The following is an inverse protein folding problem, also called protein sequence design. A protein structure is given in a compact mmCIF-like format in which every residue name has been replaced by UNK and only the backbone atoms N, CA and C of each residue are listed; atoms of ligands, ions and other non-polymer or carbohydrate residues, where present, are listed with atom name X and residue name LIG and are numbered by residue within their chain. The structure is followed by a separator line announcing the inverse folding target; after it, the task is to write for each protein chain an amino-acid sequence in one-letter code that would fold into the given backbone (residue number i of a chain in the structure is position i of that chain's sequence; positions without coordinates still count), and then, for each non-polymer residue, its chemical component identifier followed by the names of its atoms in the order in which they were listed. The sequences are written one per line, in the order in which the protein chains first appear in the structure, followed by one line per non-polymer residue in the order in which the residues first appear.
data_IF_243865167904
#
_entry.id   IF_243865167904
#
_cell.length_a   1.000
_cell.length_b   1.000
_cell.length_c   1.000
_cell.angle_alpha   90.00
_cell.angle_beta   90.00
_cell.angle_gamma   90.00
#
_symmetry.space_group_name_H-M   'P 1'
#
loop_
_entity.id
_entity.type
_entity.pdbx_description
1 polymer ?
#
# COMPACT_ATOMS: atom_id res chain seq x y z
N UNK A 1 -34.40 46.53 -6.78
CA UNK A 1 -34.85 45.26 -7.74
C UNK A 1 -32.94 45.22 -7.42
N UNK A 2 -32.65 43.91 -6.44
CA UNK A 2 -31.11 43.68 -6.70
C UNK A 2 -31.35 42.26 -6.01
N UNK A 3 -31.43 40.75 -6.94
CA UNK A 3 -31.43 40.12 -6.31
C UNK A 3 -29.90 39.02 -5.83
N UNK A 4 -30.14 38.88 -5.12
CA UNK A 4 -28.90 38.08 -4.02
C UNK A 4 -28.79 37.06 -4.86
N UNK A 5 -28.16 36.63 -5.45
CA UNK A 5 -27.82 35.11 -5.94
C UNK A 5 -27.07 34.29 -5.36
N UNK A 6 -27.76 33.31 -4.47
CA UNK A 6 -27.54 32.33 -3.50
C UNK A 6 -26.76 30.98 -4.55
N UNK A 7 -25.25 31.24 -4.02
CA UNK A 7 -24.86 30.49 -4.85
C UNK A 7 -24.35 29.34 -3.45
N UNK A 8 -25.20 28.29 -3.77
CA UNK A 8 -25.42 27.43 -3.26
C UNK A 8 -24.04 26.31 -3.72
N UNK A 9 -22.94 26.10 -2.41
CA UNK A 9 -21.66 25.23 -2.51
C UNK A 9 -22.41 23.66 -2.53
N UNK A 10 -22.41 23.18 -3.81
CA UNK A 10 -22.63 21.24 -3.69
C UNK A 10 -21.58 21.17 -2.26
N UNK A 11 -22.54 19.98 -1.43
CA UNK A 11 -21.97 19.44 -0.23
C UNK A 11 -20.25 18.79 -1.13
N UNK A 12 -19.59 19.16 0.14
CA UNK A 12 -18.02 18.79 -0.34
C UNK A 12 -18.50 16.98 0.03
N UNK A 13 -18.06 16.23 -1.49
CA UNK A 13 -17.97 14.82 -0.66
C UNK A 13 -17.41 14.81 0.04
N UNK A 14 -17.78 13.31 1.03
CA UNK A 14 -17.17 12.77 2.30
C UNK A 14 -16.00 12.44 1.69
N UNK A 15 -15.07 13.14 2.50
CA UNK A 15 -13.23 13.05 2.69
C UNK A 15 -13.24 11.06 2.45
N UNK A 16 -12.94 10.55 1.88
CA UNK A 16 -12.59 9.08 2.15
C UNK A 16 -12.00 8.82 2.95
N UNK A 17 -12.49 8.28 4.22
CA UNK A 17 -12.11 8.25 5.50
C UNK A 17 -10.75 7.31 4.90
N UNK A 18 -9.89 7.11 4.95
CA UNK A 18 -8.69 6.46 4.75
C UNK A 18 -8.28 5.38 5.69
N UNK A 19 -8.61 3.93 5.82
CA UNK A 19 -8.73 3.15 7.01
C UNK A 19 -7.39 3.23 7.78
N UNK A 20 -7.52 3.74 8.99
CA UNK A 20 -6.83 4.10 9.54
C UNK A 20 -6.02 2.51 10.16
N UNK A 21 -6.29 1.53 10.27
CA UNK A 21 -5.92 0.29 10.54
C UNK A 21 -5.83 -0.73 9.46
N UNK A 22 -5.13 -1.38 9.67
CA UNK A 22 -4.72 -2.14 8.61
C UNK A 22 -5.08 -3.46 8.34
N UNK A 23 -6.00 -3.90 9.57
CA UNK A 23 -7.24 -5.22 9.89
C UNK A 23 -8.51 -4.25 9.20
N UNK A 24 -8.13 -2.88 8.43
CA UNK A 24 -9.71 -2.47 7.84
C UNK A 24 -9.26 -2.75 6.27
N UNK A 25 -8.15 -3.37 5.83
CA UNK A 25 -7.71 -3.20 4.50
C UNK A 25 -8.60 -4.25 3.59
N UNK A 26 -8.72 -4.08 2.68
CA UNK A 26 -9.36 -5.07 1.73
C UNK A 26 -8.58 -6.48 2.20
N UNK A 27 -9.45 -7.89 2.37
CA UNK A 27 -8.76 -9.17 2.42
C UNK A 27 -7.54 -9.15 0.94
N UNK A 28 -7.92 -9.21 0.15
CA UNK A 28 -7.21 -9.21 -1.15
C UNK A 28 -5.83 -8.63 -1.44
N UNK A 29 -5.85 -7.59 -0.30
CA UNK A 29 -4.70 -6.03 -0.63
C UNK A 29 -3.57 -6.46 1.09
N UNK A 30 -4.37 -7.48 1.65
CA UNK A 30 -3.35 -7.64 2.80
C UNK A 30 -3.03 -8.44 2.44
N UNK A 31 -3.67 -10.07 1.83
CA UNK A 31 -2.66 -10.99 1.63
C UNK A 31 -1.83 -11.24 0.45
N UNK A 32 -2.16 -9.58 -0.66
CA UNK A 32 -0.70 -9.18 -1.16
C UNK A 32 0.53 -8.61 -0.36
N UNK A 33 0.38 -8.09 0.75
CA UNK A 33 1.34 -7.71 1.45
C UNK A 33 1.92 -9.05 2.15
N UNK A 34 1.05 -9.99 2.27
CA UNK A 34 1.95 -10.94 3.37
C UNK A 34 2.81 -11.86 2.42
N UNK A 35 1.96 -12.20 0.75
CA UNK A 35 2.36 -12.50 -0.07
C UNK A 35 4.24 -11.77 -0.40
N UNK A 36 4.11 -10.35 -0.49
CA UNK A 36 4.97 -9.92 -0.64
C UNK A 36 6.68 -9.97 0.43
N UNK A 37 6.27 -10.48 1.46
CA UNK A 37 6.91 -10.21 2.69
C UNK A 37 7.66 -11.66 2.88
N UNK A 38 6.81 -12.56 2.54
CA UNK A 38 7.33 -13.73 2.65
C UNK A 38 8.34 -14.42 0.86
N UNK A 39 7.64 -13.41 0.16
CA UNK A 39 8.91 -13.86 -1.30
C UNK A 39 10.09 -13.19 -0.93
N UNK A 40 10.46 -11.90 -0.27
CA UNK A 40 11.03 -10.71 0.35
C UNK A 40 11.95 -12.53 1.29
N UNK A 41 11.71 -12.69 1.88
CA UNK A 41 11.90 -13.36 2.72
C UNK A 41 12.76 -15.02 2.38
N UNK A 42 12.30 -15.16 1.61
CA UNK A 42 12.45 -16.44 0.16
C UNK A 42 13.46 -15.82 -0.72
N UNK A 43 14.01 -14.71 -0.95
CA UNK A 43 14.84 -14.18 -1.34
C UNK A 43 16.52 -13.89 -0.99
N UNK A 44 16.37 -13.97 0.66
CA UNK A 44 16.95 -13.68 1.80
C UNK A 44 17.01 -14.58 2.88
N UNK A 45 17.11 -15.93 2.56
CA UNK A 45 17.09 -16.80 3.48
C UNK A 45 17.35 -16.89 4.62
N UNK A 46 17.31 -17.88 5.96
CA UNK A 46 18.57 -17.68 6.61
C UNK A 46 19.54 -18.73 6.62
N UNK A 47 21.20 -18.15 7.31
CA UNK A 47 21.98 -18.84 7.18
C UNK A 47 21.77 -20.35 8.01
N UNK A 48 22.23 -21.05 8.02
CA UNK A 48 22.34 -22.57 8.41
C UNK A 48 23.33 -21.78 9.74
N UNK A 49 22.53 -22.31 11.07
CA UNK A 49 22.88 -22.25 12.88
C UNK A 49 22.89 -21.04 12.81
N UNK A 50 21.94 -20.30 12.49
CA UNK A 50 21.33 -18.72 13.05
C UNK A 50 20.48 -18.95 14.01
N UNK A 51 20.61 -18.60 15.65
CA UNK A 51 19.40 -19.07 16.41
C UNK A 51 18.19 -18.13 16.76
N UNK A 52 17.82 -17.32 15.82
CA UNK A 52 16.78 -16.31 15.69
C UNK A 52 15.95 -17.37 15.38
N UNK A 53 14.64 -16.47 14.87
CA UNK A 53 13.76 -17.15 14.22
C UNK A 53 14.26 -17.16 12.70
N UNK A 54 13.19 -17.95 12.13
CA UNK A 54 13.74 -17.99 10.42
C UNK A 54 12.79 -16.50 9.79
N UNK A 55 12.14 -15.76 9.97
CA UNK A 55 11.54 -14.67 9.84
C UNK A 55 12.61 -13.33 10.35
N UNK A 56 13.07 -13.39 11.82
CA UNK A 56 13.95 -12.59 12.22
C UNK A 56 15.24 -12.70 11.57
N UNK A 57 15.77 -13.79 11.27
CA UNK A 57 16.94 -14.23 10.29
C UNK A 57 17.32 -13.36 8.70
N UNK A 58 15.58 -14.05 8.16
CA UNK A 58 15.48 -13.16 6.73
C UNK A 58 15.04 -11.82 6.74
N UNK A 59 14.64 -10.94 7.49
CA UNK A 59 15.07 -9.73 8.11
C UNK A 59 16.12 -8.64 7.90
N UNK A 60 16.99 -9.59 8.88
CA UNK A 60 18.19 -8.83 8.62
C UNK A 60 19.26 -9.13 7.70
N UNK A 61 18.91 -10.21 7.05
CA UNK A 61 19.34 -10.89 5.86
C UNK A 61 18.95 -9.71 4.82
N UNK A 62 17.86 -9.55 4.69
CA UNK A 62 17.46 -8.20 3.81
C UNK A 62 18.04 -6.98 4.27
N UNK A 63 17.98 -6.23 5.46
CA UNK A 63 18.40 -4.86 6.08
C UNK A 63 19.72 -5.26 5.44
N UNK A 64 20.71 -6.01 5.81
CA UNK A 64 22.33 -6.13 5.07
C UNK A 64 22.02 -6.27 3.82
N UNK A 65 21.36 -6.49 2.73
CA UNK A 65 21.37 -6.48 1.25
C UNK A 65 20.66 -4.96 1.17
N UNK A 66 20.21 -4.51 1.67
CA UNK A 66 19.51 -2.83 1.66
C UNK A 66 20.89 -1.95 1.75
N UNK A 67 21.69 -2.08 2.39
CA UNK A 67 22.78 -1.19 3.51
C UNK A 67 24.00 -1.30 2.91
N UNK A 68 24.01 -2.63 1.84
CA UNK A 68 25.24 -3.02 1.04
C UNK A 68 24.94 -2.31 -0.39
N UNK A 69 23.93 -1.47 -1.02
CA UNK A 69 23.50 -0.97 -2.52
C UNK A 69 24.13 0.57 -1.96
N UNK A 70 24.16 1.15 -3.23
CA UNK A 70 24.06 2.65 -3.19
C UNK A 70 22.92 3.56 -2.55
N UNK A 71 22.02 2.92 -1.92
CA UNK A 71 20.48 3.60 -1.49
C UNK A 71 20.98 3.29 0.09
N UNK A 72 21.51 2.73 0.55
CA UNK A 72 21.65 2.87 1.97
C UNK A 72 21.12 4.04 2.91
N UNK A 73 21.88 5.11 2.44
CA UNK A 73 21.69 6.59 3.09
C UNK A 73 20.01 6.49 3.58
N UNK A 74 19.39 6.70 2.46
CA UNK A 74 18.04 6.75 2.17
C UNK A 74 17.35 5.51 3.09
N UNK A 75 18.18 4.13 2.55
CA UNK A 75 17.26 3.15 3.68
C UNK A 75 17.01 3.83 4.90
N UNK A 76 18.35 3.66 5.54
CA UNK A 76 18.70 4.14 6.78
C UNK A 76 17.93 5.05 7.78
N UNK A 77 17.40 6.26 6.34
CA UNK A 77 16.08 7.12 7.30
C UNK A 77 15.01 6.85 7.03
N UNK A 78 14.96 5.57 6.18
CA UNK A 78 13.70 5.34 6.39
C UNK A 78 13.68 4.30 7.91
N UNK A 79 14.58 3.23 8.07
CA UNK A 79 14.49 2.66 9.08
C UNK A 79 14.53 3.34 10.63
N UNK A 80 14.86 4.53 10.70
CA UNK A 80 14.91 5.73 11.81
C UNK A 80 13.64 6.47 11.77
N UNK A 81 12.69 6.09 10.76
CA UNK A 81 11.61 6.70 10.75
C UNK A 81 10.68 6.26 11.77
N UNK A 82 10.68 6.80 13.21
CA UNK A 82 9.77 6.50 13.61
C UNK A 82 8.12 6.12 14.05
N UNK A 83 7.37 7.31 13.04
CA UNK A 83 6.19 6.92 12.32
C UNK A 83 5.81 6.41 11.29
N UNK A 84 5.89 5.22 10.94
CA UNK A 84 5.84 4.79 9.42
C UNK A 84 4.88 5.33 8.89
N UNK A 85 3.68 5.95 8.71
CA UNK A 85 2.41 6.07 8.27
C UNK A 85 2.44 7.73 8.14
N UNK A 86 2.96 7.99 8.94
CA UNK A 86 3.34 9.66 8.49
C UNK A 86 4.00 10.18 7.02
N UNK A 87 3.12 10.88 6.83
CA UNK A 87 3.94 12.04 5.35
C UNK A 87 5.52 11.90 4.89
N UNK A 88 6.29 12.24 6.18
CA UNK A 88 7.45 12.63 5.90
C UNK A 88 8.22 10.96 5.52
N UNK A 89 7.82 9.84 6.35
CA UNK A 89 7.72 8.80 6.38
C UNK A 89 7.92 8.01 4.78
N UNK A 90 6.37 8.19 3.72
CA UNK A 90 6.38 8.01 2.72
C UNK A 90 6.44 8.40 1.82
N UNK A 91 6.99 9.82 2.09
CA UNK A 91 8.32 10.38 1.03
C UNK A 91 9.63 10.14 0.94
N UNK A 92 10.08 9.64 1.98
CA UNK A 92 11.14 9.06 2.30
C UNK A 92 11.29 7.81 1.52
N UNK A 93 10.23 6.63 2.04
CA UNK A 93 10.17 5.52 1.28
C UNK A 93 10.05 5.73 -0.52
N UNK A 94 9.27 6.89 -1.00
CA UNK A 94 9.49 7.27 -2.62
C UNK A 94 11.05 7.30 -3.05
N UNK A 95 11.67 8.15 -2.04
CA UNK A 95 13.08 8.61 -2.09
C UNK A 95 13.88 7.35 -2.60
N UNK A 96 13.66 6.25 -1.68
CA UNK A 96 13.75 5.09 -1.40
C UNK A 96 13.93 3.63 -2.58
N UNK A 97 12.61 4.34 -3.30
CA UNK A 97 12.21 3.14 -4.21
C UNK A 97 13.01 4.11 -5.53
N UNK A 98 12.61 5.49 -5.74
CA UNK A 98 12.98 5.87 -6.79
C UNK A 98 14.92 5.97 -6.72
N UNK A 99 15.64 6.24 -5.78
CA UNK A 99 17.20 5.12 -5.79
C UNK A 99 17.42 3.77 -6.42
N UNK A 100 16.63 2.84 -5.83
CA UNK A 100 16.27 1.35 -6.30
C UNK A 100 16.42 1.53 -7.71
N UNK A 101 15.59 2.01 -8.44
CA UNK A 101 15.14 2.09 -9.57
C UNK A 101 16.04 2.71 -10.47
N UNK A 102 16.51 4.11 -9.78
CA UNK A 102 18.15 4.38 -10.74
C UNK A 102 19.26 3.61 -10.81
N UNK A 103 19.54 2.88 -9.30
CA UNK A 103 20.41 1.94 -8.83
C UNK A 103 19.94 0.43 -9.35
N UNK A 104 19.23 -0.32 -11.01
CA UNK A 104 18.69 -1.71 -10.94
C UNK A 104 19.91 -2.58 -10.35
N UNK A 105 20.95 -2.50 -11.80
CA UNK A 105 21.93 -3.62 -11.23
C UNK A 105 22.36 -4.29 -10.03
N UNK A 106 21.88 -3.47 -8.58
CA UNK A 106 21.98 -4.50 -7.64
C UNK A 106 20.71 -4.70 -7.03
N UNK A 107 19.58 -3.39 -7.09
CA UNK A 107 18.18 -4.38 -6.55
C UNK A 107 17.62 -4.85 -7.28
N UNK A 108 17.45 -5.30 -8.44
CA UNK A 108 16.92 -5.91 -9.68
C UNK A 108 15.95 -6.98 -8.92
N UNK A 109 16.84 -8.04 -7.92
CA UNK A 109 15.72 -9.00 -7.72
C UNK A 109 14.93 -8.49 -6.27
N UNK A 110 14.89 -7.58 -5.68
CA UNK A 110 13.90 -6.79 -4.79
C UNK A 110 13.24 -6.10 -5.66
N UNK A 111 13.39 -4.85 -6.36
CA UNK A 111 12.33 -4.56 -7.66
C UNK A 111 11.62 -5.91 -7.84
N UNK A 112 11.94 -6.62 -8.66
CA UNK A 112 10.94 -7.67 -9.64
C UNK A 112 9.81 -7.68 -8.65
N UNK A 113 10.16 -8.24 -7.00
CA UNK A 113 9.09 -7.93 -5.93
C UNK A 113 8.19 -7.30 -6.20
N UNK A 114 8.46 -6.61 -6.02
CA UNK A 114 7.37 -4.88 -5.32
C UNK A 114 6.64 -4.46 -6.89
N UNK A 115 7.16 -5.18 -8.40
CA UNK A 115 6.70 -4.57 -9.59
C UNK A 115 5.31 -5.76 -9.78
N UNK A 116 6.49 -7.20 -8.99
CA UNK A 116 4.84 -7.91 -9.07
C UNK A 116 3.96 -7.72 -8.05
N UNK A 117 4.08 -7.25 -6.91
CA UNK A 117 3.07 -7.03 -5.88
C UNK A 117 2.19 -5.94 -6.21
N UNK A 118 2.75 -4.86 -6.97
CA UNK A 118 2.08 -3.52 -7.21
C UNK A 118 1.24 -3.99 -8.59
N UNK A 119 1.54 -4.62 -9.35
CA UNK A 119 0.89 -5.45 -10.35
C UNK A 119 -0.18 -6.29 -9.87
N UNK A 120 -0.44 -6.95 -9.17
CA UNK A 120 -1.07 -7.68 -8.33
C UNK A 120 -2.17 -6.71 -7.31
N UNK A 121 -1.32 -5.71 -7.03
CA UNK A 121 -2.41 -4.41 -5.76
C UNK A 121 -3.13 -3.93 -7.08
N UNK A 122 -3.06 -3.52 -8.04
CA UNK A 122 -3.44 -3.00 -9.16
C UNK A 122 -5.04 -3.73 -9.66
N UNK A 123 -4.36 -4.89 -9.66
CA UNK A 123 -5.60 -5.93 -10.21
C UNK A 123 -6.86 -5.73 -8.35
N UNK A 124 -6.33 -6.14 -7.88
CA UNK A 124 -7.48 -6.23 -6.53
C UNK A 124 -7.81 -4.86 -6.32
N UNK A 125 -7.18 -3.77 -6.43
CA UNK A 125 -8.38 -2.25 -6.15
C UNK A 125 -9.01 -2.16 -7.26
N UNK A 126 -8.82 -2.41 -8.75
CA UNK A 126 -10.15 -2.86 -9.66
C UNK A 126 -10.98 -3.40 -9.24
N UNK A 127 -10.96 -4.57 -8.82
CA UNK A 127 -12.02 -5.51 -8.47
C UNK A 127 -12.50 -5.33 -7.15
N UNK A 128 -11.87 -4.55 -6.75
CA UNK A 128 -12.58 -3.79 -4.71
C UNK A 128 -13.73 -2.25 -5.50
N UNK A 129 -12.80 -1.94 -6.16
CA UNK A 129 -13.88 -0.94 -6.70
C UNK A 129 -15.25 -0.98 -7.99
N UNK A 130 -14.90 -2.70 -8.25
CA UNK A 130 -16.09 -2.85 -9.20
C UNK A 130 -17.00 -3.73 -8.51
N UNK A 131 -16.87 -3.88 -7.29
CA UNK A 131 -17.45 -4.73 -6.34
C UNK A 131 -18.53 -3.82 -5.72
N UNK A 132 -17.60 -2.66 -4.86
CA UNK A 132 -18.09 -1.29 -3.92
C UNK A 132 -19.45 -0.49 -5.34
N UNK A 133 -18.93 -0.26 -6.34
CA UNK A 133 -19.58 0.47 -7.42
C UNK A 133 -21.39 -0.59 -7.78
N UNK A 134 -20.62 -1.86 -7.73
CA UNK A 134 -22.03 -2.83 -8.25
C UNK A 134 -23.25 -2.65 -6.95
N UNK A 135 -22.43 -2.91 -5.54
CA UNK A 135 -22.89 -2.67 -4.39
C UNK A 135 -24.08 -1.36 -4.00
N UNK A 136 -23.57 -0.30 -4.31
CA UNK A 136 -23.95 0.71 -3.93
C UNK A 136 -24.93 1.05 -5.76
N UNK A 137 -24.53 0.19 -6.71
CA UNK A 137 -26.35 0.65 -7.70
C UNK A 137 -27.10 -0.50 -7.01
N UNK A 138 -26.74 -1.47 -6.47
CA UNK A 138 -27.80 -2.58 -5.63
C UNK A 138 -28.48 -2.11 -4.68
N UNK A 139 -28.18 -1.43 -3.88
CA UNK A 139 -28.97 -0.21 -3.23
C UNK A 139 -29.51 1.02 -3.67
N UNK A 140 -28.64 1.24 -4.24
CA UNK A 140 -29.96 2.96 -5.46
C UNK A 140 -31.03 1.75 -5.73
N UNK A 141 -30.92 1.15 -6.69
CA UNK A 141 -31.77 0.35 -7.00
C UNK A 141 -33.33 -0.10 -6.30
N UNK A 142 -33.06 -1.03 -4.94
CA UNK A 142 -33.28 -1.03 -3.84
C UNK A 142 -34.13 0.00 -3.06
N UNK A 143 -33.40 1.15 -2.95
CA UNK A 143 -34.11 2.31 -2.29
C UNK A 143 -34.98 2.84 -3.31
N UNK A 144 -34.74 3.28 -4.66
CA UNK A 144 -36.24 3.45 -5.51
C UNK A 144 -36.98 2.47 -5.94
N UNK A 145 -36.48 0.94 -5.44
CA UNK A 145 -38.28 0.23 -5.52
C UNK A 145 -38.95 0.82 -3.98
N UNK A 146 -38.05 0.43 -2.77
CA UNK A 146 -39.08 0.93 -1.82
C UNK A 146 -39.60 2.26 -1.82
N UNK A 147 -39.58 3.62 -2.65
CA UNK A 147 -40.00 4.85 -2.65
C UNK A 147 -40.99 4.43 -4.12
N UNK A 148 -40.97 3.36 -4.84
CA UNK A 148 -42.18 3.19 -5.46
C UNK A 148 -43.14 2.51 -4.93
N UNK A 149 -43.16 2.32 -3.99
CA UNK A 149 -44.40 1.42 -3.24
C UNK A 149 -44.96 2.41 -2.41
N UNK A 150 -45.08 3.69 -2.09
CA UNK A 150 -46.01 4.52 -1.36
C UNK A 150 -46.69 5.54 -2.56
#
# INVERSE_FOLDING_TARGET
MGITSSIQFPPAKPEQEKPEEYSDWPYSVRTNGDLLIKNIHGLFPPRAGESSTEEEAAEARYFEFMRGGGCKDVFNALEDCERPRSTKCKEIAGMLFNCMYSHPDYYQPVIALWEAFYKQLAKDLEVFHAKKQREERFEKANLFKGFKRF
#
